data_IF_606845937589
#
_entry.id   IF_606845937589
#
_cell.length_a   1.000
_cell.length_b   1.000
_cell.length_c   1.000
_cell.angle_alpha   90.00
_cell.angle_beta   90.00
_cell.angle_gamma   90.00
#
_symmetry.space_group_name_H-M   'P 1'
#
loop_
_entity.id
_entity.type
_entity.pdbx_description
1 polymer ?
#
# COMPACT_ATOMS: atom_id res chain seq x y z
N UNK A 1 14.64 -16.63 8.39
CA UNK A 1 15.92 -16.02 6.89
C UNK A 1 15.69 -14.99 6.71
N UNK A 2 16.64 -14.16 6.76
CA UNK A 2 16.71 -12.79 6.39
C UNK A 2 16.71 -12.32 4.57
N UNK A 3 16.12 -11.45 4.04
CA UNK A 3 15.76 -11.70 2.85
C UNK A 3 14.10 -11.78 2.05
N UNK A 4 14.21 -11.77 0.86
CA UNK A 4 12.33 -11.62 0.13
C UNK A 4 12.60 -13.24 -0.06
N UNK A 5 13.07 -13.75 -0.80
CA UNK A 5 13.03 -14.92 -0.94
C UNK A 5 12.31 -16.05 -0.76
N UNK A 6 11.09 -16.78 -1.63
CA UNK A 6 10.70 -17.77 -0.59
C UNK A 6 9.56 -17.02 0.17
N UNK A 7 9.30 -15.79 0.54
CA UNK A 7 8.39 -14.87 1.29
C UNK A 7 6.98 -14.73 0.36
N UNK A 8 6.09 -15.28 1.41
CA UNK A 8 4.40 -15.66 0.82
C UNK A 8 3.93 -13.75 1.12
N UNK A 9 3.71 -12.86 0.19
CA UNK A 9 3.11 -11.71 -0.05
C UNK A 9 2.27 -11.08 -0.53
N UNK A 10 1.00 -10.64 0.48
CA UNK A 10 -0.21 -9.77 -0.03
C UNK A 10 0.04 -8.78 -0.47
N UNK A 11 -0.56 -7.96 -1.39
CA UNK A 11 -0.56 -6.49 -1.91
C UNK A 11 -1.75 -6.10 -2.48
N UNK A 12 -2.28 -5.19 -1.60
CA UNK A 12 -3.64 -4.38 -2.03
C UNK A 12 -3.33 -3.25 -3.09
N UNK A 13 -4.23 -3.00 -4.04
CA UNK A 13 -3.93 -2.15 -4.92
C UNK A 13 -2.82 -2.19 -5.86
N UNK A 14 -2.60 -3.48 -6.26
CA UNK A 14 -1.81 -4.06 -7.14
C UNK A 14 -1.61 -3.79 -8.66
N UNK A 15 -3.04 -3.11 -9.17
CA UNK A 15 -2.95 -3.09 -10.58
C UNK A 15 -2.04 -1.96 -11.12
N UNK A 16 -1.88 -1.07 -10.34
CA UNK A 16 -0.93 0.02 -11.11
C UNK A 16 0.13 0.56 -9.94
N UNK A 17 0.92 1.36 -10.33
CA UNK A 17 1.42 2.68 -9.73
C UNK A 17 2.22 1.72 -8.86
N UNK A 18 2.37 2.71 -7.28
CA UNK A 18 3.19 1.49 -6.15
C UNK A 18 2.81 0.06 -6.11
N UNK A 19 1.71 0.28 -6.13
CA UNK A 19 1.55 -1.67 -5.40
C UNK A 19 1.96 -2.41 -6.91
N UNK A 20 1.60 -2.05 -8.54
CA UNK A 20 2.31 -2.58 -9.57
C UNK A 20 3.73 -2.68 -9.25
N UNK A 21 4.77 -1.77 -9.17
CA UNK A 21 6.02 -1.84 -9.46
C UNK A 21 6.44 -2.35 -7.61
N UNK A 22 5.36 -2.47 -6.50
CA UNK A 22 6.21 -3.39 -5.72
C UNK A 22 6.15 -4.79 -5.99
N UNK A 23 4.94 -5.38 -6.71
CA UNK A 23 4.63 -6.54 -6.95
C UNK A 23 5.79 -6.83 -7.71
N UNK A 24 6.08 -6.26 -8.89
CA UNK A 24 7.27 -6.85 -9.85
C UNK A 24 8.31 -7.10 -9.09
N UNK A 25 8.66 -5.94 -8.75
CA UNK A 25 10.61 -6.23 -7.32
C UNK A 25 10.46 -6.88 -6.88
N UNK A 26 9.43 -7.45 -5.86
CA UNK A 26 9.01 -8.37 -5.32
C UNK A 26 9.50 -9.83 -5.87
N UNK A 27 8.53 -10.15 -7.40
CA UNK A 27 8.73 -11.44 -7.64
C UNK A 27 10.07 -11.24 -8.34
N UNK A 28 10.48 -10.61 -8.50
CA UNK A 28 12.12 -10.62 -9.42
C UNK A 28 12.61 -11.36 -8.07
N UNK A 29 13.00 -10.72 -6.96
CA UNK A 29 13.35 -11.22 -5.51
C UNK A 29 13.22 -12.44 -5.14
N UNK A 30 11.91 -13.47 -6.25
CA UNK A 30 11.88 -14.78 -5.27
C UNK A 30 10.47 -14.71 -4.48
N UNK A 31 10.12 -13.36 -3.99
CA UNK A 31 8.70 -13.55 -3.34
C UNK A 31 7.41 -14.47 -4.12
N UNK A 32 6.41 -14.57 -2.96
CA UNK A 32 5.12 -16.01 -4.11
C UNK A 32 4.27 -14.42 -3.39
N UNK A 33 3.32 -14.14 -4.31
CA UNK A 33 2.66 -12.95 -4.58
C UNK A 33 0.74 -13.75 -4.43
N UNK A 34 -0.21 -12.54 -3.67
CA UNK A 34 -1.30 -12.84 -4.18
C UNK A 34 -1.63 -11.57 -3.99
N UNK A 35 -1.92 -10.88 -5.06
CA UNK A 35 -2.28 -9.58 -5.92
C UNK A 35 -4.11 -9.17 -5.42
N UNK A 36 -4.10 -8.39 -4.33
CA UNK A 36 -5.60 -8.20 -4.68
C UNK A 36 -5.66 -5.90 -5.04
N UNK A 37 -6.63 -5.90 -6.28
CA UNK A 37 -7.20 -5.06 -6.42
C UNK A 37 -8.86 -4.74 -7.14
N UNK A 38 -9.05 -3.92 -7.61
CA UNK A 38 -10.34 -3.62 -8.07
C UNK A 38 -10.73 -4.20 -9.69
N UNK A 39 -9.74 -3.66 -10.17
CA UNK A 39 -9.51 -3.42 -11.65
C UNK A 39 -8.84 -5.05 -12.08
N UNK A 40 -9.59 -6.28 -12.13
CA UNK A 40 -9.40 -7.44 -12.58
C UNK A 40 -8.43 -7.92 -13.99
N UNK A 41 -9.06 -7.03 -14.75
CA UNK A 41 -8.14 -6.71 -16.16
C UNK A 41 -6.80 -6.52 -15.96
N UNK A 42 -6.48 -5.27 -15.56
CA UNK A 42 -5.04 -4.64 -15.08
C UNK A 42 -4.44 -6.16 -13.77
N UNK A 43 -5.08 -6.44 -13.26
CA UNK A 43 -4.39 -7.17 -12.10
C UNK A 43 -3.66 -8.35 -12.77
N UNK A 44 -4.81 -8.89 -13.88
CA UNK A 44 -4.20 -9.94 -14.54
C UNK A 44 -2.86 -9.93 -15.43
N UNK A 45 -3.09 -8.82 -16.22
CA UNK A 45 -1.53 -8.34 -17.22
C UNK A 45 -0.38 -8.25 -15.99
N UNK A 46 -0.35 -7.69 -15.01
CA UNK A 46 0.59 -8.05 -13.86
C UNK A 46 0.81 -9.52 -13.21
N UNK A 47 -0.38 -9.91 -12.95
CA UNK A 47 0.14 -11.76 -12.84
C UNK A 47 1.09 -12.15 -14.33
N UNK A 48 0.54 -12.21 -15.30
CA UNK A 48 0.77 -12.62 -16.50
C UNK A 48 2.50 -12.55 -16.68
N UNK A 49 2.77 -10.96 -16.49
CA UNK A 49 4.19 -10.60 -16.81
C UNK A 49 5.00 -11.06 -15.47
N UNK A 50 4.89 -11.56 -13.97
CA UNK A 50 5.13 -12.15 -13.48
C UNK A 50 5.55 -13.62 -13.65
N UNK A 51 4.35 -13.98 -13.87
CA UNK A 51 4.17 -15.81 -14.49
C UNK A 51 5.48 -15.90 -15.73
N UNK A 52 5.83 -14.85 -16.73
CA UNK A 52 6.70 -15.05 -18.20
C UNK A 52 8.03 -14.92 -17.29
N UNK A 53 8.03 -13.82 -16.04
CA UNK A 53 9.64 -14.00 -15.58
C UNK A 53 9.58 -15.04 -15.35
N UNK A 54 8.82 -16.58 -15.07
CA UNK A 54 9.29 -17.29 -13.78
C UNK A 54 8.91 -17.05 -12.77
N UNK A 55 8.24 -15.97 -12.57
CA UNK A 55 7.93 -15.65 -10.83
C UNK A 55 6.51 -16.19 -10.47
N UNK A 56 6.38 -16.55 -8.93
CA UNK A 56 5.19 -17.35 -8.51
C UNK A 56 4.39 -15.85 -8.23
N UNK A 57 2.63 -15.21 -8.97
CA UNK A 57 1.73 -14.89 -8.65
C UNK A 57 0.46 -15.84 -8.37
N UNK A 58 -0.79 -14.91 -7.99
CA UNK A 58 -2.02 -15.68 -8.19
C UNK A 58 -2.51 -14.16 -7.90
N UNK A 59 -3.55 -14.00 -8.20
CA UNK A 59 -4.77 -12.58 -7.80
C UNK A 59 -6.23 -12.79 -7.03
N UNK A 60 -6.71 -11.89 -6.66
CA UNK A 60 -8.17 -12.29 -6.75
C UNK A 60 -8.49 -10.77 -6.57
N UNK A 61 -9.55 -10.26 -7.14
CA UNK A 61 -11.07 -9.02 -7.01
C UNK A 61 -10.56 -8.91 -5.96
N UNK A 62 -10.27 -7.23 -5.30
CA UNK A 62 -10.42 -6.98 -3.94
C UNK A 62 -10.94 -5.62 -3.92
N UNK A 63 -11.78 -5.43 -3.06
CA UNK A 63 -12.29 -4.08 -2.79
C UNK A 63 -12.13 -3.78 -1.33
N UNK A 64 -11.01 -2.80 -1.00
CA UNK A 64 -10.42 -2.79 0.35
C UNK A 64 -11.42 -2.44 1.14
N UNK A 65 -12.68 -1.54 1.14
CA UNK A 65 -13.59 -1.17 1.73
C UNK A 65 -14.63 -2.38 2.19
N UNK A 66 -14.22 -3.81 1.47
CA UNK A 66 -15.11 -4.63 1.68
C UNK A 66 -14.59 -5.58 2.86
N UNK A 67 -14.88 -5.83 4.27
CA UNK A 67 -13.99 -6.74 4.78
C UNK A 67 -13.97 -8.08 4.31
N UNK A 68 -14.71 -8.62 3.99
CA UNK A 68 -15.14 -10.06 3.38
C UNK A 68 -13.52 -10.14 2.17
N UNK A 69 -13.59 -8.83 1.38
CA UNK A 69 -12.28 -9.33 0.34
C UNK A 69 -11.07 -9.14 0.56
N UNK A 70 -11.29 -8.77 1.97
CA UNK A 70 -9.53 -8.74 2.66
C UNK A 70 -9.25 -10.12 3.14
N UNK A 71 -10.62 -10.93 3.73
CA UNK A 71 -10.40 -12.40 4.51
C UNK A 71 -10.15 -13.09 3.62
N UNK A 72 -10.88 -12.90 2.20
CA UNK A 72 -10.43 -13.54 0.94
C UNK A 72 -9.13 -13.61 0.27
N UNK A 73 -8.99 -12.17 0.60
CA UNK A 73 -7.21 -11.86 0.02
C UNK A 73 -5.88 -12.74 0.53
N UNK A 74 -6.54 -12.42 2.15
CA UNK A 74 -5.62 -13.61 3.26
C UNK A 74 -5.91 -14.96 3.26
N UNK A 75 -6.90 -15.45 3.13
CA UNK A 75 -7.05 -16.96 2.47
C UNK A 75 -6.37 -17.38 1.61
N UNK A 76 -6.32 -16.97 0.40
CA UNK A 76 -5.79 -17.58 -0.88
C UNK A 76 -4.33 -17.51 -0.80
N UNK A 77 -3.91 -16.41 -0.02
CA UNK A 77 -2.10 -16.88 0.52
C UNK A 77 -1.88 -18.12 1.15
N UNK A 78 -2.93 -18.76 2.29
CA UNK A 78 -2.77 -19.26 2.91
C UNK A 78 -2.94 -20.90 2.19
N UNK A 79 -4.10 -20.74 1.38
CA UNK A 79 -4.39 -22.03 0.11
C UNK A 79 -3.27 -21.96 -1.35
N UNK A 80 -2.63 -21.11 -1.46
CA UNK A 80 -2.00 -21.32 -2.58
C UNK A 80 -0.07 -21.41 -2.15
N UNK A 81 -0.13 -20.93 -0.93
CA UNK A 81 1.23 -21.07 -0.91
C UNK A 81 1.31 -21.38 0.84
N UNK A 82 0.10 -21.61 1.73
CA UNK A 82 0.31 -22.93 2.98
C UNK A 82 0.46 -21.03 4.46
N UNK A 83 0.60 -19.75 4.03
CA UNK A 83 1.19 -19.29 4.86
C UNK A 83 1.13 -17.57 4.18
N UNK A 84 1.22 -16.80 4.92
CA UNK A 84 1.38 -15.53 4.72
C UNK A 84 2.21 -14.69 5.77
N UNK A 85 3.53 -14.08 4.60
CA UNK A 85 4.84 -13.61 6.08
C UNK A 85 4.26 -11.96 5.92
N UNK A 86 3.80 -11.26 4.70
CA UNK A 86 3.75 -10.02 4.52
C UNK A 86 2.36 -9.20 4.07
N UNK A 87 2.03 -8.52 4.64
CA UNK A 87 0.32 -7.58 3.92
C UNK A 87 0.90 -6.21 3.63
N UNK A 88 1.28 -6.31 2.40
CA UNK A 88 1.33 -4.61 2.04
C UNK A 88 0.01 -3.97 1.70
N UNK A 89 -0.35 -3.04 2.61
CA UNK A 89 -1.36 -1.90 2.64
C UNK A 89 -1.36 -1.30 1.64
N UNK A 90 -1.07 -1.29 0.53
CA UNK A 90 -0.95 0.01 -0.81
C UNK A 90 -2.50 0.51 -1.37
N UNK A 91 -3.57 0.15 -1.25
CA UNK A 91 -4.66 0.82 -1.91
C UNK A 91 -4.95 1.82 -1.41
N UNK A 92 -5.32 2.77 -1.97
CA UNK A 92 -5.34 4.63 -1.44
C UNK A 92 -5.99 5.22 -2.55
N UNK A 93 -6.46 6.14 -2.56
CA UNK A 93 -7.04 7.23 -2.69
C UNK A 93 -7.06 8.58 -2.55
N UNK A 94 -7.18 9.44 -3.07
CA UNK A 94 -6.37 11.07 -3.18
C UNK A 94 -7.66 12.00 -4.03
N UNK A 95 -8.57 12.15 -3.37
CA UNK A 95 -9.57 13.28 -3.97
C UNK A 95 -9.03 15.21 -3.27
N UNK A 96 -8.79 15.57 -4.38
CA UNK A 96 -7.79 16.96 -3.86
C UNK A 96 -9.08 18.22 -4.08
N UNK A 97 -9.28 18.55 -2.99
CA UNK A 97 -9.96 19.98 -3.61
C UNK A 97 -10.16 20.84 -2.09
N UNK A 98 -10.20 21.88 -2.58
CA UNK A 98 -10.95 22.96 -1.17
C UNK A 98 -12.36 22.23 -0.78
N UNK A 99 -11.93 23.19 0.66
CA UNK A 99 -13.01 22.19 1.35
C UNK A 99 -14.74 23.14 0.97
N UNK A 100 -14.34 24.35 0.64
CA UNK A 100 -15.72 24.94 -0.03
C UNK A 100 -16.47 24.08 -1.28
N UNK A 101 -15.58 23.16 -1.52
CA UNK A 101 -16.06 22.77 -2.95
C UNK A 101 -17.15 21.32 -2.36
N UNK A 102 -17.33 20.91 -1.47
CA UNK A 102 -18.33 20.34 -0.07
C UNK A 102 -18.97 18.86 -0.69
N UNK A 103 -17.44 18.20 -1.17
CA UNK A 103 -17.06 16.98 -1.89
C UNK A 103 -17.41 15.90 -1.14
N UNK A 104 -18.50 15.61 -0.99
CA UNK A 104 -18.39 14.75 0.64
C UNK A 104 -18.69 13.53 0.51
N UNK A 105 -18.67 13.05 -0.64
CA UNK A 105 -19.62 11.44 -1.12
C UNK A 105 -17.47 11.52 -1.70
N UNK A 106 -16.60 12.16 -1.85
CA UNK A 106 -15.41 12.10 -1.85
C UNK A 106 -14.25 11.56 -0.50
N UNK A 107 -15.02 12.47 0.32
CA UNK A 107 -14.25 12.60 1.73
C UNK A 107 -14.81 11.38 2.11
N UNK A 108 -15.86 10.75 2.23
CA UNK A 108 -16.47 9.84 2.60
C UNK A 108 -15.65 8.29 1.95
N UNK A 109 -15.28 8.27 0.82
CA UNK A 109 -14.72 7.80 0.30
C UNK A 109 -13.09 6.91 0.19
N UNK A 110 -12.66 8.60 0.69
CA UNK A 110 -11.22 8.68 1.10
C UNK A 110 -10.87 8.14 2.89
N UNK A 111 -11.93 8.33 3.61
CA UNK A 111 -12.31 7.55 5.05
C UNK A 111 -12.17 5.84 4.58
N UNK A 112 -13.06 5.58 3.83
CA UNK A 112 -13.24 4.29 3.97
C UNK A 112 -12.27 3.24 3.14
N UNK A 113 -11.83 4.09 2.14
CA UNK A 113 -10.70 3.31 1.37
C UNK A 113 -9.48 3.56 2.14
N UNK A 114 -9.39 4.78 2.62
CA UNK A 114 -7.40 4.71 3.33
C UNK A 114 -7.74 4.18 4.48
N UNK A 115 -8.70 4.52 5.64
CA UNK A 115 -8.73 4.09 6.92
C UNK A 115 -9.36 2.61 7.08
N UNK A 116 -10.74 2.37 6.83
CA UNK A 116 -11.02 1.30 7.12
C UNK A 116 -10.51 -0.12 6.14
N UNK A 117 -9.93 0.23 5.14
CA UNK A 117 -9.48 -0.49 4.13
C UNK A 117 -8.39 -1.21 4.91
N UNK A 118 -7.09 0.03 5.64
CA UNK A 118 -6.07 -0.84 6.37
C UNK A 118 -6.38 -1.67 7.84
N UNK A 119 -7.90 -0.82 8.13
CA UNK A 119 -8.08 -1.31 9.27
C UNK A 119 -9.05 -2.99 9.32
N UNK A 120 -9.19 -3.07 7.84
CA UNK A 120 -9.95 -4.28 7.38
C UNK A 120 -8.66 -5.26 6.92
N UNK A 121 -7.31 -4.88 6.37
CA UNK A 121 -6.62 -5.63 6.07
C UNK A 121 -5.62 -5.87 7.24
N UNK A 122 -5.72 -4.93 8.18
CA UNK A 122 -5.03 -5.76 9.88
C UNK A 122 -5.83 -6.72 10.50
N UNK A 123 -7.41 -6.26 10.33
CA UNK A 123 -8.46 -7.70 10.87
C UNK A 123 -7.96 -8.60 10.18
N UNK A 124 -8.47 -8.61 9.02
CA UNK A 124 -7.73 -9.95 8.16
C UNK A 124 -6.03 -10.51 8.45
N UNK A 125 -5.26 -9.89 8.49
CA UNK A 125 -4.15 -10.24 8.40
C UNK A 125 -3.32 -11.34 10.36
N UNK A 126 -4.01 -9.98 10.99
CA UNK A 126 -3.54 -10.18 12.68
C UNK A 126 -3.73 -11.56 13.15
N UNK A 127 -4.67 -12.90 12.32
CA UNK A 127 -5.11 -13.62 13.77
C UNK A 127 -3.88 -14.63 12.82
N UNK A 128 -3.99 -14.65 11.85
CA UNK A 128 -2.98 -15.24 10.64
C UNK A 128 -1.69 -14.86 11.21
N UNK A 129 -0.59 -13.62 11.56
CA UNK A 129 0.37 -13.77 11.61
C UNK A 129 0.61 -13.96 13.35
N UNK A 130 -0.42 -14.08 14.28
CA UNK A 130 -0.65 -14.19 15.45
C UNK A 130 -0.20 -15.94 15.57
N UNK A 131 -1.25 -16.80 15.07
CA UNK A 131 -1.22 -18.41 14.76
C UNK A 131 -0.09 -18.63 14.35
N UNK A 132 0.64 -18.05 13.16
CA UNK A 132 2.37 -18.51 13.06
C UNK A 132 3.28 -17.97 13.58
N UNK A 133 3.30 -17.00 14.67
CA UNK A 133 4.06 -16.81 15.89
C UNK A 133 4.92 -15.48 14.48
N UNK A 134 4.64 -14.58 13.71
CA UNK A 134 5.40 -14.54 12.92
C UNK A 134 4.59 -13.35 11.34
N UNK A 135 5.23 -12.29 11.21
CA UNK A 135 3.90 -11.37 10.05
C UNK A 135 5.11 -10.16 9.96
N UNK A 136 4.57 -9.65 8.74
CA UNK A 136 4.96 -8.19 8.44
C UNK A 136 4.07 -7.27 7.96
N UNK A 137 3.06 -6.41 8.52
CA UNK A 137 2.45 -5.12 8.01
C UNK A 137 3.46 -4.42 7.50
N UNK A 138 3.23 -3.81 6.16
CA UNK A 138 3.85 -2.69 5.21
C UNK A 138 2.78 -1.75 4.87
N UNK A 139 2.33 -0.47 5.38
CA UNK A 139 1.12 0.15 4.96
C UNK A 139 1.94 1.46 4.35
N UNK A 140 1.38 1.80 3.09
CA UNK A 140 1.64 2.97 2.11
C UNK A 140 0.69 4.31 2.87
N UNK A 141 1.49 5.05 4.06
CA UNK A 141 0.93 6.41 4.17
C UNK A 141 1.99 7.48 2.86
N UNK A 142 2.18 8.81 3.32
CA UNK A 142 2.40 9.70 2.19
C UNK A 142 2.95 10.55 3.36
N UNK A 143 3.79 11.64 2.87
CA UNK A 143 4.54 12.98 3.30
C UNK A 143 3.34 13.46 3.70
N UNK A 144 1.91 13.73 2.96
CA UNK A 144 0.72 14.43 3.99
C UNK A 144 0.37 13.80 5.30
N UNK A 145 1.14 12.66 5.45
CA UNK A 145 0.66 12.71 6.98
C UNK A 145 1.66 13.50 8.08
N UNK A 146 2.97 14.49 7.95
CA UNK A 146 3.55 14.99 8.40
C UNK A 146 3.50 17.06 8.28
N UNK A 147 2.58 17.11 7.05
CA UNK A 147 2.71 18.09 6.81
C UNK A 147 1.18 18.36 5.42
N UNK A 148 0.53 19.13 5.94
CA UNK A 148 -0.81 19.76 5.56
C UNK A 148 -0.67 20.70 4.44
N UNK A 149 -0.66 20.83 3.35
CA UNK A 149 -0.77 21.82 2.45
C UNK A 149 -2.54 22.11 1.78
N UNK A 150 -2.68 22.95 1.35
CA UNK A 150 -4.00 23.61 1.05
C UNK A 150 -4.55 22.67 0.11
N UNK A 151 -6.05 22.25 -0.25
CA UNK A 151 -6.91 21.25 -0.84
C UNK A 151 -6.63 20.09 -0.26
N UNK A 152 -5.74 19.53 0.75
CA UNK A 152 -5.59 18.46 0.77
C UNK A 152 -5.68 18.09 2.46
N UNK A 153 -6.53 18.77 2.70
CA UNK A 153 -7.41 19.04 4.55
C UNK A 153 -7.62 17.23 4.78
N UNK A 154 -8.78 16.64 3.74
CA UNK A 154 -9.65 15.30 4.22
C UNK A 154 -8.28 14.31 3.90
N UNK A 155 -7.44 14.52 2.40
CA UNK A 155 -6.77 13.53 2.05
C UNK A 155 -5.76 13.09 3.52
N UNK A 156 -4.75 14.44 3.68
CA UNK A 156 -4.09 14.64 4.95
C UNK A 156 -4.20 13.84 6.32
N UNK A 157 -5.69 14.17 6.34
CA UNK A 157 -6.67 13.23 7.78
C UNK A 157 -6.05 12.36 7.69
N UNK A 158 -6.38 11.34 6.53
CA UNK A 158 -6.36 10.16 6.66
C UNK A 158 -5.26 9.42 6.34
N UNK A 159 -4.09 9.82 5.84
CA UNK A 159 -3.12 9.98 6.05
C UNK A 159 -1.91 9.97 7.42
N UNK A 160 -2.69 10.73 8.67
CA UNK A 160 -2.00 10.81 9.97
C UNK A 160 -2.99 9.81 10.19
N UNK A 161 -4.06 9.43 10.39
CA UNK A 161 -4.94 8.38 10.62
C UNK A 161 -4.10 7.01 10.64
N UNK A 162 -3.84 6.95 9.02
CA UNK A 162 -2.98 5.61 8.82
C UNK A 162 -1.54 5.32 9.75
N UNK A 163 -0.91 6.71 9.83
CA UNK A 163 0.32 6.66 10.41
C UNK A 163 0.10 6.19 11.72
N UNK A 164 -0.74 6.75 12.55
CA UNK A 164 -1.17 6.74 14.16
C UNK A 164 -1.97 5.24 14.22
N UNK A 165 -2.77 4.55 13.61
CA UNK A 165 -2.90 3.01 13.06
C UNK A 165 -1.58 2.29 13.20
N UNK A 166 -0.85 2.39 12.65
CA UNK A 166 0.13 1.40 12.49
C UNK A 166 1.30 1.82 13.47
N UNK A 167 1.15 3.09 14.05
CA UNK A 167 2.00 3.34 15.48
C UNK A 167 1.67 2.25 16.76
N UNK A 168 0.32 2.62 16.36
CA UNK A 168 -0.72 1.79 17.60
C UNK A 168 -0.12 0.37 17.16
N UNK A 169 -0.51 -0.24 15.98
CA UNK A 169 -0.61 -1.03 16.09
C UNK A 169 1.09 -2.06 16.45
N UNK A 170 2.06 -1.33 15.95
CA UNK A 170 3.52 -1.75 15.98
C UNK A 170 3.75 -1.75 18.03
N UNK A 171 3.27 -0.85 18.78
CA UNK A 171 2.86 -0.89 20.26
C UNK A 171 2.52 -2.41 20.49
N UNK A 172 1.49 -2.69 20.01
CA UNK A 172 0.40 -3.70 20.22
C UNK A 172 1.09 -5.34 19.69
N UNK A 173 1.74 -5.32 18.86
CA UNK A 173 1.95 -6.22 18.06
C UNK A 173 3.19 -7.29 19.10
N UNK A 174 3.51 -7.33 19.70
CA UNK A 174 4.82 -7.21 20.56
C UNK A 174 6.27 -8.04 19.61
N UNK A 175 6.80 -9.08 20.01
CA UNK A 175 7.70 -9.15 19.21
C UNK A 175 8.04 -9.93 18.40
N UNK A 176 7.06 -10.97 17.89
CA UNK A 176 6.98 -11.41 17.07
C UNK A 176 6.50 -10.69 15.72
N UNK A 177 5.57 -9.47 15.48
CA UNK A 177 5.69 -9.12 14.17
C UNK A 177 6.26 -7.64 14.12
N UNK A 178 6.26 -6.97 13.18
CA UNK A 178 6.83 -6.04 12.47
C UNK A 178 5.60 -5.05 11.78
N UNK A 179 6.29 -4.13 11.83
CA UNK A 179 5.42 -2.73 11.17
C UNK A 179 5.89 -1.91 10.54
N UNK A 180 5.90 -1.39 9.40
CA UNK A 180 6.26 -0.71 8.36
C UNK A 180 5.77 0.53 7.95
N UNK A 181 5.39 1.56 8.52
CA UNK A 181 5.38 2.33 7.25
C UNK A 181 5.52 3.31 6.09
N UNK A 182 5.40 3.47 4.90
CA UNK A 182 6.15 3.96 3.96
C UNK A 182 5.71 5.04 3.69
N UNK A 183 6.05 6.15 3.72
CA UNK A 183 5.33 7.52 3.12
C UNK A 183 6.03 8.16 2.29
N UNK A 184 5.36 7.83 0.77
CA UNK A 184 5.86 8.09 0.07
C UNK A 184 5.17 10.29 -0.35
N UNK A 185 6.70 10.91 -1.19
CA UNK A 185 6.23 12.21 -1.91
C UNK A 185 5.96 11.99 -3.08
N UNK A 186 5.75 12.61 -3.79
CA UNK A 186 5.47 13.07 -5.14
C UNK A 186 6.07 11.85 -6.02
N UNK A 187 4.93 10.90 -6.47
CA UNK A 187 5.08 9.93 -7.15
C UNK A 187 4.87 9.54 -8.68
N UNK A 188 4.91 8.89 -9.74
CA UNK A 188 4.36 8.86 -10.95
C UNK A 188 3.59 7.97 -10.94
N UNK A 189 2.63 8.54 -10.72
CA UNK A 189 0.60 7.45 -10.22
C UNK A 189 -0.59 8.28 -10.98
N UNK A 190 -1.81 7.14 -11.29
CA UNK A 190 -2.83 7.70 -11.81
C UNK A 190 -3.32 8.64 -10.18
N UNK A 191 -2.37 8.94 -9.09
CA UNK A 191 -3.20 9.85 -7.88
C UNK A 191 -3.85 11.25 -8.74
N UNK A 192 -3.29 11.66 -9.41
CA UNK A 192 -4.05 13.14 -9.70
C UNK A 192 -5.35 12.73 -10.61
N UNK A 193 -5.54 12.07 -11.27
CA UNK A 193 -6.57 11.84 -12.00
C UNK A 193 -7.89 11.48 -11.34
N UNK A 194 -7.49 10.86 -10.43
CA UNK A 194 -8.77 10.51 -9.08
C UNK A 194 -9.30 12.02 -8.86
N UNK A 195 -8.89 13.45 -9.11
CA UNK A 195 -9.41 14.89 -8.61
C UNK A 195 -10.44 15.21 -9.78
N UNK A 196 -11.32 15.15 -8.87
CA UNK A 196 -12.83 16.05 -9.90
C UNK A 196 -12.60 17.57 -10.30
N UNK A 197 -12.06 17.94 -9.20
CA UNK A 197 -11.87 19.51 -9.34
C UNK A 197 -10.86 20.04 -10.51
N UNK A 198 -10.85 20.36 -11.92
CA UNK A 198 -10.13 20.62 -13.14
C UNK A 198 -8.98 21.41 -12.95
N UNK A 199 -9.26 22.30 -11.80
CA UNK A 199 -8.03 23.10 -12.11
C UNK A 199 -6.68 22.08 -10.77
N UNK A 200 -7.34 21.62 -9.82
CA UNK A 200 -6.71 21.15 -8.74
C UNK A 200 -6.29 20.14 -9.21
N UNK A 201 -6.97 19.30 -10.45
CA UNK A 201 -6.02 18.13 -10.89
C UNK A 201 -5.32 18.86 -11.92
N UNK A 202 -5.26 19.77 -12.50
CA UNK A 202 -4.22 20.51 -13.68
C UNK A 202 -2.23 20.57 -12.69
N UNK A 203 -3.21 21.44 -11.41
CA UNK A 203 -2.36 22.01 -10.56
C UNK A 203 -1.19 20.20 -10.10
N UNK A 204 -1.98 19.64 -9.96
CA UNK A 204 -1.24 18.54 -9.28
C UNK A 204 -0.45 17.70 -10.07
N UNK A 205 -0.93 18.04 -11.53
CA UNK A 205 -0.76 16.69 -13.01
C UNK A 205 1.17 17.95 -13.02
N UNK A 206 0.99 18.95 -13.08
CA UNK A 206 2.32 19.65 -13.55
C UNK A 206 3.11 19.36 -12.27
N UNK A 207 2.48 19.52 -11.18
CA UNK A 207 3.39 19.15 -9.98
C UNK A 207 4.45 17.95 -10.05
N UNK A 208 3.44 16.45 -10.33
CA UNK A 208 3.87 15.56 -10.67
C UNK A 208 5.14 15.37 -11.52
N UNK A 209 4.51 16.37 -12.74
CA UNK A 209 5.46 15.93 -14.17
C UNK A 209 6.72 16.69 -13.94
N UNK A 210 7.19 17.63 -12.97
CA UNK A 210 7.99 18.08 -12.66
C UNK A 210 8.56 18.36 -11.49
N UNK A 211 8.20 17.11 -10.61
CA UNK A 211 8.96 16.76 -9.17
C UNK A 211 8.62 15.15 -9.26
N UNK A 212 7.60 14.34 -9.72
CA UNK A 212 7.77 12.90 -9.18
C UNK A 212 8.84 12.16 -9.64
N UNK A 213 9.08 11.02 -8.38
CA UNK A 213 9.88 10.07 -8.43
C UNK A 213 9.44 8.95 -9.48
N UNK A 214 9.72 7.85 -10.02
CA UNK A 214 9.17 6.83 -10.28
C UNK A 214 8.63 5.77 -9.28
N UNK A 215 7.39 4.85 -9.34
CA UNK A 215 7.18 4.09 -8.16
C UNK A 215 8.03 3.10 -7.66
N UNK A 216 8.69 2.71 -8.47
CA UNK A 216 10.22 1.67 -8.24
C UNK A 216 10.86 2.10 -6.92
N UNK A 217 11.01 3.64 -6.51
CA UNK A 217 11.83 3.92 -5.70
C UNK A 217 11.22 3.65 -4.37
N UNK A 218 9.58 3.84 -4.27
CA UNK A 218 9.12 3.47 -3.40
C UNK A 218 8.98 1.95 -3.06
N UNK A 219 8.72 0.96 -4.68
CA UNK A 219 8.94 -0.13 -3.83
C UNK A 219 10.39 -0.78 -3.82
N UNK A 220 11.24 -0.06 -4.13
CA UNK A 220 12.69 -0.47 -3.20
C UNK A 220 12.67 -0.24 -1.80
N UNK A 221 11.94 0.67 -1.07
CA UNK A 221 11.87 1.26 -0.18
C UNK A 221 10.80 0.01 1.22
N UNK A 222 10.19 -0.52 0.00
CA UNK A 222 9.67 -1.65 0.77
C UNK A 222 9.89 -2.91 0.54
N UNK A 223 10.96 -3.04 -0.25
CA UNK A 223 11.76 -4.24 -0.34
C UNK A 223 12.53 -4.35 0.91
N UNK A 224 13.40 -2.76 0.86
CA UNK A 224 14.09 -2.77 1.95
C UNK A 224 13.68 -3.24 3.66
N UNK A 225 12.46 -2.77 3.47
CA UNK A 225 12.11 -2.71 4.90
C UNK A 225 11.65 -4.54 4.91
N UNK A 226 11.07 -5.06 4.17
CA UNK A 226 10.54 -6.61 4.25
C UNK A 226 12.00 -7.83 4.44
N UNK A 227 13.14 -6.96 3.80
CA UNK A 227 14.40 -8.13 3.60
C UNK A 227 15.07 -8.22 4.92
N UNK A 228 14.53 -7.34 5.78
CA UNK A 228 15.62 -6.72 7.00
C UNK A 228 15.13 -8.27 7.56
N UNK A 229 16.21 -8.66 8.90
CA UNK A 229 16.03 -9.38 9.49
C UNK A 229 14.67 -9.83 10.70
N UNK A 230 14.24 -10.84 10.98
CA UNK A 230 12.97 -10.80 11.95
C UNK A 230 13.00 -9.92 13.04
N UNK A 231 14.51 -9.70 13.70
CA UNK A 231 14.63 -9.34 14.73
C UNK A 231 14.78 -7.68 14.93
N UNK A 232 14.73 -6.79 13.45
CA UNK A 232 14.93 -5.55 12.64
C UNK A 232 13.37 -5.25 12.44
N UNK A 233 12.61 -3.96 12.82
CA UNK A 233 11.88 -3.73 12.63
C UNK A 233 11.76 -1.78 12.24
N UNK A 234 12.03 -1.61 10.66
CA UNK A 234 12.24 -0.42 9.96
C UNK A 234 10.65 -0.11 10.64
N UNK A 235 10.32 0.85 11.13
CA UNK A 235 9.19 1.18 11.58
C UNK A 235 8.55 2.91 10.20
N UNK A 236 9.40 3.23 9.79
CA UNK A 236 9.00 4.27 9.47
C UNK A 236 10.02 4.91 8.54
N UNK A 237 9.64 4.85 7.24
CA UNK A 237 10.58 5.50 5.96
C UNK A 237 9.88 6.41 5.24
N UNK A 238 10.26 7.33 5.12
CA UNK A 238 9.83 8.66 4.13
C UNK A 238 10.93 8.77 2.97
N UNK A 239 9.84 8.66 1.92
CA UNK A 239 10.95 8.77 0.78
C UNK A 239 10.20 9.89 -0.20
N UNK A 240 11.21 11.19 -0.64
CA UNK A 240 10.53 12.04 -1.63
C UNK A 240 11.72 12.39 -2.41
N UNK A 241 10.99 12.70 -3.76
CA UNK A 241 11.86 13.66 -4.84
C UNK A 241 13.04 14.42 -4.31
N UNK A 242 13.83 14.76 -4.32
CA UNK A 242 15.21 15.72 -4.12
C UNK A 242 14.69 17.13 -4.29
N UNK A 243 14.05 17.19 -4.88
CA UNK A 243 13.10 18.92 -5.34
C UNK A 243 12.00 18.76 -4.62
N UNK A 244 11.71 18.04 -3.97
CA UNK A 244 10.46 18.22 -2.74
C UNK A 244 11.05 18.70 -1.65
N UNK A 245 10.60 20.07 -1.23
CA UNK A 245 10.76 20.53 0.16
C UNK A 245 9.35 19.88 1.01
#
# INVERSE_FOLDING_TARGET
>A
MAGIDGKVVAITGASSGIGEATALLLAERGARLVLGARRSERLAKVVARIQQAGGAAVQIRTDVTRREDLHALVALAGERFGRLDVLVGNAGVGTISPLDDLRVDEWDRMVDVNIKGVLHGIGAALPVFRAQGSGHFVTTASTAAFRIVPNMAVYAATKFAVRALCEGLRQEAGESLRVTTVSPGAVVTDFAEASTNEQVRAQITELRDRLAIPPEAIARAIAFAIEQPSTVDVNEIVVRPTAQS
#
